data_IF_952518072410
#
_entry.id   IF_952518072410
#
_cell.length_a   1.000
_cell.length_b   1.000
_cell.length_c   1.000
_cell.angle_alpha   90.00
_cell.angle_beta   90.00
_cell.angle_gamma   90.00
#
_symmetry.space_group_name_H-M   'P 1'
#
loop_
_entity.id
_entity.type
_entity.pdbx_description
1 polymer ?
#
# COMPACT_ATOMS: atom_id res chain seq x y z
N UNK A 1 -0.94 1.13 -20.68
CA UNK A 1 -2.51 0.70 -20.74
C UNK A 1 -2.79 1.38 -19.30
N UNK A 2 -4.55 1.36 -19.18
CA UNK A 2 -4.31 2.18 -17.87
C UNK A 2 -5.29 1.09 -17.19
N UNK A 3 -4.55 1.04 -15.71
CA UNK A 3 -4.78 0.01 -14.43
C UNK A 3 -5.79 0.60 -13.19
N UNK A 4 -6.40 0.20 -12.66
CA UNK A 4 -7.06 0.47 -11.48
C UNK A 4 -6.66 -0.23 -10.23
N UNK A 5 -6.34 0.33 -9.83
CA UNK A 5 -6.23 -0.32 -7.81
C UNK A 5 -7.12 0.04 -6.91
N UNK A 6 -8.47 -0.42 -6.19
CA UNK A 6 -9.02 -0.23 -5.04
C UNK A 6 -8.07 -0.91 -3.91
N UNK A 7 -8.33 0.19 -2.94
CA UNK A 7 -8.28 -0.25 -1.50
C UNK A 7 -9.71 -0.33 -0.71
N UNK A 8 -9.62 -1.09 0.26
CA UNK A 8 -10.71 -1.17 0.96
C UNK A 8 -10.62 -1.02 2.00
N UNK A 9 -10.92 -0.98 3.87
CA UNK A 9 -10.52 -1.19 5.00
C UNK A 9 -9.50 -2.52 4.95
N UNK A 10 -9.73 -4.16 4.39
CA UNK A 10 -8.81 -4.97 4.66
C UNK A 10 -8.42 -5.62 3.31
N UNK A 11 -8.53 -5.04 1.78
CA UNK A 11 -8.64 -5.72 0.96
C UNK A 11 -8.25 -4.28 -0.34
N UNK A 12 -7.12 -5.00 -1.12
CA UNK A 12 -6.53 -4.06 -2.47
C UNK A 12 -7.07 -4.84 -3.57
N UNK A 13 -7.28 -4.32 -4.64
CA UNK A 13 -8.03 -5.36 -5.57
C UNK A 13 -7.07 -4.33 -6.92
N UNK A 14 -6.90 -5.38 -7.76
CA UNK A 14 -6.34 -4.90 -8.89
C UNK A 14 -7.02 -5.23 -9.89
N UNK A 15 -7.21 -3.97 -10.92
CA UNK A 15 -8.29 -4.33 -12.14
C UNK A 15 -8.12 -3.77 -13.42
N UNK A 16 -7.91 -4.47 -14.46
CA UNK A 16 -7.60 -4.19 -15.85
C UNK A 16 -8.26 -3.21 -16.09
N UNK A 17 -7.90 -2.66 -17.24
CA UNK A 17 -8.13 -1.52 -18.19
C UNK A 17 -9.96 -1.40 -18.30
N UNK A 18 -10.48 -2.71 -18.26
CA UNK A 18 -11.85 -3.19 -18.77
C UNK A 18 -12.72 -3.56 -17.71
N UNK A 19 -11.94 -3.13 -16.56
CA UNK A 19 -12.33 -3.25 -15.18
C UNK A 19 -12.77 -4.92 -14.69
N UNK A 20 -12.59 -5.44 -15.51
CA UNK A 20 -12.04 -7.25 -15.13
C UNK A 20 -11.52 -7.02 -13.99
N UNK A 21 -11.87 -8.16 -12.95
CA UNK A 21 -11.00 -8.24 -11.85
C UNK A 21 -9.57 -8.74 -12.01
N UNK A 22 -8.18 -8.13 -11.82
CA UNK A 22 -6.63 -9.14 -12.04
C UNK A 22 -6.78 -9.95 -10.70
N UNK A 23 -6.67 -9.48 -9.63
CA UNK A 23 -5.91 -9.65 -8.30
C UNK A 23 -6.43 -9.16 -7.37
N UNK A 24 -6.55 -10.02 -6.14
CA UNK A 24 -7.27 -9.90 -5.00
C UNK A 24 -5.73 -9.81 -3.97
N UNK A 25 -5.13 -8.53 -3.31
CA UNK A 25 -4.04 -9.01 -2.40
C UNK A 25 -5.00 -9.26 -0.98
N UNK A 26 -4.96 -10.40 -0.77
CA UNK A 26 -5.89 -10.54 0.73
C UNK A 26 -4.50 -11.24 1.63
N UNK A 27 -5.33 -10.99 2.92
CA UNK A 27 -4.38 -11.28 4.06
C UNK A 27 -3.42 -9.48 4.70
N UNK A 28 -3.49 -8.63 3.62
CA UNK A 28 -2.60 -7.56 3.83
C UNK A 28 -2.63 -6.79 5.02
N UNK A 29 -3.33 -6.50 6.09
CA UNK A 29 -2.98 -6.17 7.49
C UNK A 29 -3.10 -6.83 8.28
N UNK A 30 -2.58 -7.16 8.85
CA UNK A 30 -2.55 -8.30 10.91
C UNK A 30 -4.00 -7.34 10.72
N UNK A 31 -4.85 -8.67 10.98
CA UNK A 31 -6.22 -7.90 11.49
C UNK A 31 -6.18 -6.96 12.81
N UNK A 32 -5.22 -5.83 12.50
CA UNK A 32 -5.15 -5.22 13.73
C UNK A 32 -6.38 -3.67 13.94
N UNK A 33 -7.28 -4.42 14.97
CA UNK A 33 -8.69 -3.41 14.96
C UNK A 33 -8.87 -2.23 14.95
N UNK A 34 -9.00 -1.66 13.82
CA UNK A 34 -9.32 -0.06 13.77
C UNK A 34 -8.49 0.63 12.34
N UNK A 35 -7.30 -0.56 12.11
CA UNK A 35 -6.11 0.05 11.15
C UNK A 35 -6.31 0.05 9.77
N UNK A 36 -7.06 0.63 9.17
CA UNK A 36 -7.86 0.08 8.16
C UNK A 36 -6.40 0.76 7.06
N UNK A 37 -6.61 0.34 5.53
CA UNK A 37 -5.93 1.00 4.47
C UNK A 37 -6.18 2.70 4.54
N UNK A 38 -5.22 3.44 4.46
CA UNK A 38 -5.21 4.82 4.19
C UNK A 38 -4.54 5.05 2.78
N UNK A 39 -3.97 4.38 2.54
CA UNK A 39 -3.72 4.74 0.79
C UNK A 39 -2.40 3.94 0.36
N UNK A 40 -2.74 3.69 -1.22
CA UNK A 40 -1.69 2.95 -1.83
C UNK A 40 -1.10 3.05 -2.85
N UNK A 41 0.51 3.45 -3.14
CA UNK A 41 1.10 3.59 -3.81
C UNK A 41 1.95 2.81 -4.60
N UNK A 42 1.84 3.06 -6.37
CA UNK A 42 3.05 1.93 -6.85
C UNK A 42 3.99 3.13 -7.58
N UNK A 43 5.20 2.87 -7.12
CA UNK A 43 6.42 3.38 -7.27
C UNK A 43 7.27 3.12 -9.21
N UNK A 44 7.89 4.06 -9.59
CA UNK A 44 8.12 3.38 -10.99
C UNK A 44 9.04 2.52 -11.68
N UNK A 45 9.12 1.51 -10.38
CA UNK A 45 9.93 0.30 -10.17
C UNK A 45 8.75 -0.78 -10.33
N UNK A 46 7.30 -0.70 -10.40
CA UNK A 46 6.27 -1.15 -9.91
C UNK A 46 6.52 -2.05 -8.22
N UNK A 47 7.04 -1.45 -7.23
CA UNK A 47 6.44 -1.77 -6.16
C UNK A 47 5.34 -1.43 -5.18
N UNK A 48 4.68 -2.10 -5.21
CA UNK A 48 3.23 -1.75 -4.25
C UNK A 48 3.74 -1.55 -2.70
N UNK A 49 2.97 -0.21 -2.46
CA UNK A 49 2.83 0.28 -0.91
C UNK A 49 1.93 0.52 -0.39
N UNK A 50 2.10 0.63 0.41
CA UNK A 50 0.62 0.26 1.59
C UNK A 50 0.70 1.28 2.63
N UNK A 51 -0.27 2.35 2.88
CA UNK A 51 0.02 3.06 4.05
C UNK A 51 -1.15 2.92 4.58
N UNK A 52 -1.32 2.20 6.52
CA UNK A 52 -2.42 1.99 6.85
C UNK A 52 -2.78 3.47 8.28
N UNK A 53 -3.77 3.41 8.76
CA UNK A 53 -4.12 3.68 9.33
C UNK A 53 -3.14 3.34 10.59
N UNK A 54 -2.29 4.32 11.85
CA UNK A 54 -1.99 3.41 13.03
C UNK A 54 -0.86 2.30 12.72
N UNK A 55 -1.25 1.51 11.75
CA UNK A 55 -0.76 0.20 11.32
C UNK A 55 0.63 0.51 10.89
N UNK A 56 1.29 1.77 10.10
CA UNK A 56 2.11 2.05 8.96
C UNK A 56 2.73 1.98 8.43
N UNK A 57 3.79 1.66 7.55
CA UNK A 57 3.71 1.18 5.96
C UNK A 57 4.28 0.03 5.82
N UNK A 58 3.89 -0.60 4.51
CA UNK A 58 3.87 -1.94 4.18
C UNK A 58 4.60 -1.90 2.86
N UNK A 59 5.20 -2.78 2.49
CA UNK A 59 6.10 -3.10 1.08
C UNK A 59 5.15 -4.08 0.66
N UNK A 60 4.67 -4.69 -0.56
CA UNK A 60 4.50 -5.98 -0.59
C UNK A 60 5.21 -6.64 -1.25
N UNK A 61 5.11 -7.62 -0.67
CA UNK A 61 6.40 -9.00 -1.62
C UNK A 61 5.64 -9.82 -2.80
N UNK A 62 6.08 -9.91 -4.21
CA UNK A 62 5.57 -10.31 -5.12
C UNK A 62 5.60 -11.89 -5.25
N UNK A 63 6.87 -11.92 -4.19
CA UNK A 63 7.63 -13.95 -4.23
C UNK A 63 6.77 -14.55 -3.29
N UNK A 64 6.54 -13.78 -2.11
CA UNK A 64 5.65 -14.80 -1.39
C UNK A 64 4.05 -14.55 -0.93
N UNK A 65 3.73 -13.19 -1.74
CA UNK A 65 2.70 -12.91 -1.88
C UNK A 65 1.78 -12.53 -0.30
N UNK A 66 3.15 -11.77 0.16
CA UNK A 66 2.92 -11.34 1.15
C UNK A 66 3.00 -9.73 1.69
N UNK A 67 2.50 -9.25 2.90
CA UNK A 67 3.43 -7.47 3.17
C UNK A 67 4.59 -7.59 4.31
N UNK A 68 5.57 -6.87 3.93
CA UNK A 68 6.39 -6.68 5.17
C UNK A 68 6.50 -5.59 5.63
N UNK A 69 6.14 -5.24 6.77
CA UNK A 69 6.36 -4.05 7.55
C UNK A 69 7.38 -3.59 7.97
N UNK A 70 7.45 -2.02 8.07
CA UNK A 70 8.59 -1.25 7.74
C UNK A 70 8.58 -1.03 9.59
N UNK A 71 9.55 -0.12 9.87
CA UNK A 71 10.13 0.40 11.53
C UNK A 71 8.75 1.42 11.47
N UNK A 72 8.41 1.74 12.61
CA UNK A 72 7.50 2.58 13.04
C UNK A 72 7.66 4.22 12.92
N UNK A 73 6.75 4.75 11.83
CA UNK A 73 7.20 6.08 11.48
C UNK A 73 6.51 7.23 12.19
N UNK A 74 6.94 7.32 13.32
CA UNK A 74 6.47 8.31 14.58
C UNK A 74 5.61 7.78 15.65
N UNK A 75 5.86 8.86 15.97
CA UNK A 75 4.29 8.30 17.20
C UNK A 75 2.89 7.11 16.87
N UNK A 76 2.40 8.33 16.38
CA UNK A 76 1.03 8.16 15.38
C UNK A 76 1.13 6.55 14.82
N UNK A 77 2.76 6.65 13.76
CA UNK A 77 2.45 5.08 13.09
C UNK A 77 1.24 5.36 11.87
N UNK A 78 1.32 6.57 11.35
CA UNK A 78 0.06 6.98 10.22
C UNK A 78 0.40 7.82 8.97
N UNK A 79 1.33 6.83 8.23
CA UNK A 79 1.49 7.65 6.90
C UNK A 79 0.03 7.86 6.05
N UNK A 80 0.36 8.72 5.71
CA UNK A 80 -0.81 9.08 4.19
C UNK A 80 -0.61 9.01 2.75
N UNK A 81 0.61 9.56 2.46
CA UNK A 81 1.08 9.55 1.49
C UNK A 81 2.28 9.29 0.91
N UNK A 82 2.94 9.09 -0.08
CA UNK A 82 4.02 8.44 -1.07
C UNK A 82 3.75 9.22 -2.06
N UNK A 83 5.09 9.73 -2.78
CA UNK A 83 5.79 10.35 -3.86
C UNK A 83 7.08 10.01 -3.89
N UNK A 84 7.51 9.71 -4.75
CA UNK A 84 8.77 9.45 -6.15
C UNK A 84 9.13 10.46 -6.61
N UNK A 85 10.22 10.94 -6.32
CA UNK A 85 10.79 12.11 -6.96
C UNK A 85 11.57 11.66 -7.50
N UNK A 86 12.53 12.80 -8.85
CA UNK A 86 12.70 12.50 -9.86
C UNK A 86 14.13 11.70 -10.15
N UNK A 87 14.74 11.26 -8.99
CA UNK A 87 15.76 10.99 -8.79
C UNK A 87 15.30 9.31 -7.70
N UNK A 88 14.43 8.98 -7.92
CA UNK A 88 14.13 7.28 -7.54
C UNK A 88 14.15 7.55 -6.06
N UNK A 89 13.78 8.20 -5.64
CA UNK A 89 14.10 8.22 -3.75
C UNK A 89 11.99 8.44 -3.50
N UNK A 90 11.67 7.29 -3.01
CA UNK A 90 10.30 7.64 -2.64
C UNK A 90 10.30 8.33 -0.88
N UNK A 91 9.48 9.57 -0.72
CA UNK A 91 9.36 10.00 -0.15
C UNK A 91 7.65 9.99 0.83
N UNK A 92 7.95 9.73 1.57
CA UNK A 92 6.91 9.05 2.89
C UNK A 92 6.05 10.63 4.05
N UNK A 93 4.92 10.81 3.67
CA UNK A 93 4.32 11.75 4.96
C UNK A 93 3.52 11.17 5.67
N UNK A 94 3.55 11.63 6.38
CA UNK A 94 2.88 11.61 8.05
C UNK A 94 2.20 12.69 8.91
N UNK A 95 1.08 12.03 9.48
CA UNK A 95 0.56 12.76 10.44
C UNK A 95 1.41 13.38 12.01
#
# INVERSE_FOLDING_TARGET
>A
RKELRICTRNQVSHYNSDYSLNKRYGNLIPAVPNNGINSIYEDHFGNIWVCTWGGGLYKYLKITDTFMSFPALGTKNTPFKIFQDKDDQDWILTW
#
